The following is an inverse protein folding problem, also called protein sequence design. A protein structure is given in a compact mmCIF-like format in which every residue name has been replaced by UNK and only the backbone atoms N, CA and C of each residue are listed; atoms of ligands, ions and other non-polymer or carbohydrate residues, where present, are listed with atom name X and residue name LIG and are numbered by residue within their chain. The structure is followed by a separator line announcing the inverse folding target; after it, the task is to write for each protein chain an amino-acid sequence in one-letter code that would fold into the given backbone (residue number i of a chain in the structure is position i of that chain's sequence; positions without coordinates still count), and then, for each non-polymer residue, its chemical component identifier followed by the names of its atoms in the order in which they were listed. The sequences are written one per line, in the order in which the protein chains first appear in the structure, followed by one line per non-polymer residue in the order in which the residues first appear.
data_IF_137403235344
#
_entry.id   IF_137403235344
#
_cell.length_a   1.000
_cell.length_b   1.000
_cell.length_c   1.000
_cell.angle_alpha   90.00
_cell.angle_beta   90.00
_cell.angle_gamma   90.00
#
_symmetry.space_group_name_H-M   'P 1'
#
loop_
_entity.id
_entity.type
_entity.pdbx_description
1 polymer ?
#
# COMPACT_ATOMS: atom_id res chain seq x y z
N UNK A 1 85.66 15.93 -13.54
CA UNK A 1 84.54 16.18 -14.28
C UNK A 1 83.80 15.40 -13.90
N UNK A 2 82.46 15.69 -12.83
CA UNK A 2 82.02 14.38 -12.16
C UNK A 2 80.04 15.42 -12.16
N UNK A 3 79.32 14.81 -12.99
CA UNK A 3 77.77 14.86 -13.26
C UNK A 3 77.00 14.01 -12.09
N UNK A 4 76.85 14.47 -11.12
CA UNK A 4 75.97 13.87 -10.03
C UNK A 4 74.49 14.41 -10.70
N UNK A 5 73.90 13.14 -10.91
CA UNK A 5 71.96 12.93 -11.19
C UNK A 5 71.83 12.94 -10.42
N UNK A 6 70.73 13.82 -9.73
CA UNK A 6 69.75 13.55 -8.37
C UNK A 6 68.53 13.23 -9.20
N UNK A 7 68.27 12.02 -8.24
CA UNK A 7 66.83 11.27 -8.93
C UNK A 7 65.54 11.88 -7.87
N UNK A 8 64.75 12.64 -8.31
CA UNK A 8 63.83 13.08 -8.07
C UNK A 8 62.53 12.02 -7.91
N UNK A 9 62.88 11.50 -6.51
CA UNK A 9 61.52 10.86 -6.40
C UNK A 9 60.20 11.25 -6.33
N UNK A 10 59.49 11.17 -7.06
CA UNK A 10 57.80 11.84 -7.22
C UNK A 10 57.05 10.92 -6.60
N UNK A 11 56.86 10.93 -5.35
CA UNK A 11 56.04 10.31 -4.51
C UNK A 11 54.29 10.73 -4.71
N UNK A 12 53.47 9.56 -6.09
CA UNK A 12 52.46 9.92 -6.28
C UNK A 12 51.35 9.61 -4.92
N UNK A 13 50.85 10.55 -4.40
CA UNK A 13 49.80 10.35 -3.01
C UNK A 13 48.67 9.65 -4.11
N UNK A 14 48.09 8.64 -3.89
CA UNK A 14 46.46 8.32 -4.88
C UNK A 14 45.79 8.13 -3.64
N UNK A 15 44.68 9.18 -3.82
CA UNK A 15 43.68 9.40 -2.36
C UNK A 15 42.66 8.07 -2.64
N UNK A 16 43.09 6.92 -1.57
CA UNK A 16 42.46 6.11 -1.16
C UNK A 16 40.81 6.58 -0.51
N UNK A 17 39.92 6.33 -1.72
CA UNK A 17 38.81 6.77 -1.56
C UNK A 17 37.57 5.44 -0.89
N UNK A 18 37.58 6.00 0.19
CA UNK A 18 37.16 4.99 1.22
C UNK A 18 35.58 4.56 0.65
N UNK A 19 34.78 4.23 -0.09
CA UNK A 19 33.64 3.75 -0.19
C UNK A 19 32.95 3.11 0.83
N UNK A 20 32.40 3.93 1.19
CA UNK A 20 31.55 3.35 3.04
C UNK A 20 29.86 3.15 2.07
N UNK A 21 29.63 1.57 1.65
CA UNK A 21 28.29 1.43 1.78
C UNK A 21 26.90 1.40 2.85
N UNK A 22 26.83 2.60 2.09
CA UNK A 22 25.64 3.29 2.69
C UNK A 22 24.79 1.79 3.18
N UNK A 23 24.54 1.64 4.69
CA UNK A 23 23.56 0.97 5.08
C UNK A 23 21.99 1.29 4.64
N UNK A 24 21.64 0.54 3.55
CA UNK A 24 20.61 0.87 2.76
C UNK A 24 19.28 0.02 4.23
N UNK A 25 18.89 0.81 5.18
CA UNK A 25 18.27 0.20 6.39
C UNK A 25 16.98 -0.18 6.07
N UNK A 26 16.52 -1.94 6.22
CA UNK A 26 15.68 -2.35 5.34
C UNK A 26 14.41 -2.04 6.57
N UNK A 27 13.33 -1.60 5.79
CA UNK A 27 12.47 -0.45 6.46
C UNK A 27 11.68 -2.14 7.26
N UNK A 28 11.61 -1.61 8.91
CA UNK A 28 11.00 -2.96 9.62
C UNK A 28 9.70 -2.56 9.24
N UNK A 29 9.30 -4.45 8.86
CA UNK A 29 7.89 -4.68 8.81
C UNK A 29 7.10 -4.77 9.75
N UNK A 30 5.86 -4.06 9.96
CA UNK A 30 4.90 -3.97 11.05
C UNK A 30 3.95 -5.48 10.99
N UNK A 31 3.94 -5.98 12.43
CA UNK A 31 3.26 -6.82 12.56
C UNK A 31 1.88 -6.41 12.85
N UNK A 32 1.17 -7.38 12.35
CA UNK A 32 -0.25 -6.68 12.10
C UNK A 32 -1.46 -8.50 12.09
N UNK A 33 -2.28 -7.88 12.45
CA UNK A 33 -3.46 -9.45 12.33
C UNK A 33 -4.25 -9.44 11.69
N UNK A 34 -5.18 -10.46 11.73
CA UNK A 34 -5.83 -10.96 10.38
C UNK A 34 -7.40 -9.92 10.42
N UNK A 35 -7.54 -8.55 11.52
CA UNK A 35 -8.24 -8.21 10.89
C UNK A 35 -7.77 -7.11 11.83
N UNK A 36 -7.74 -5.58 10.76
CA UNK A 36 -7.11 -4.17 11.39
C UNK A 36 -8.24 -2.99 11.15
N UNK A 37 -8.39 -2.15 11.98
CA UNK A 37 -9.01 -1.13 11.42
C UNK A 37 -7.76 -0.22 10.52
N UNK A 38 -8.58 0.64 9.37
CA UNK A 38 -7.57 1.65 8.57
C UNK A 38 -8.44 2.66 8.29
N UNK A 39 -7.83 3.79 8.06
CA UNK A 39 -8.34 5.04 7.36
C UNK A 39 -8.15 5.32 5.82
N UNK A 40 -9.28 5.51 5.49
CA UNK A 40 -9.24 5.98 4.04
C UNK A 40 -8.88 7.45 4.18
N UNK A 41 -7.70 7.79 2.92
CA UNK A 41 -7.50 8.75 3.20
C UNK A 41 -7.93 9.69 1.65
N UNK A 42 -8.35 10.86 1.78
CA UNK A 42 -7.72 12.47 2.58
C UNK A 42 -8.88 12.13 3.31
N UNK A 43 -10.26 11.82 3.09
CA UNK A 43 -11.53 11.51 3.31
C UNK A 43 -11.62 11.24 5.11
N UNK A 44 -10.69 10.83 5.60
CA UNK A 44 -10.93 10.22 6.83
C UNK A 44 -11.58 8.99 7.50
N UNK A 45 -12.19 8.20 6.44
CA UNK A 45 -13.25 7.17 7.02
C UNK A 45 -12.94 6.15 7.77
N UNK A 46 -12.34 5.73 8.49
CA UNK A 46 -12.41 4.51 9.38
C UNK A 46 -13.13 3.38 9.70
N UNK A 47 -13.24 2.20 8.77
CA UNK A 47 -13.00 0.91 8.79
C UNK A 47 -12.33 -0.41 8.93
N UNK A 48 -13.11 -1.24 9.44
CA UNK A 48 -12.41 -2.78 9.55
C UNK A 48 -12.01 -3.29 7.93
N UNK A 49 -10.89 -3.38 7.87
CA UNK A 49 -10.34 -4.25 7.03
C UNK A 49 -9.60 -6.16 7.46
N UNK A 50 -10.30 -6.69 6.51
CA UNK A 50 -9.83 -8.40 6.41
C UNK A 50 -7.95 -8.01 5.74
N UNK A 51 -7.44 -8.53 6.72
CA UNK A 51 -6.17 -8.91 5.99
C UNK A 51 -6.36 -10.44 5.22
N UNK A 52 -5.88 -10.49 3.80
CA UNK A 52 -5.77 -11.89 2.97
C UNK A 52 -4.99 -11.97 2.64
N UNK A 53 -4.03 -12.92 3.06
CA UNK A 53 -2.90 -13.18 2.46
C UNK A 53 -3.36 -14.06 1.35
N UNK A 54 -4.22 -15.20 0.82
CA UNK A 54 -4.61 -15.61 -0.28
C UNK A 54 -4.83 -14.72 -1.19
N UNK A 55 -5.64 -13.68 -1.14
CA UNK A 55 -5.85 -12.28 -2.27
C UNK A 55 -4.96 -11.66 -2.44
N UNK A 56 -4.94 -11.47 -4.22
CA UNK A 56 -3.72 -10.73 -4.81
C UNK A 56 -3.77 -9.83 -5.16
N UNK A 57 -5.16 -9.24 -4.70
CA UNK A 57 -5.67 -7.69 -4.93
C UNK A 57 -6.51 -7.41 -3.94
N UNK A 58 -6.53 -5.73 -3.43
CA UNK A 58 -7.79 -5.79 -2.56
C UNK A 58 -8.87 -5.24 -3.07
N UNK A 59 -10.00 -5.32 -1.89
CA UNK A 59 -11.09 -5.26 -2.11
C UNK A 59 -12.27 -4.03 -1.46
N UNK A 60 -12.49 -3.39 -1.92
CA UNK A 60 -13.38 -2.27 -1.56
C UNK A 60 -14.96 -2.58 -1.48
N UNK A 61 -15.84 -2.33 -0.36
CA UNK A 61 -17.29 -2.41 -0.78
C UNK A 61 -17.94 -1.23 -1.37
N UNK A 62 -18.16 -1.74 -2.80
CA UNK A 62 -18.82 0.17 -3.10
C UNK A 62 -19.77 -0.47 -3.50
N UNK A 63 -21.43 0.73 -3.28
CA UNK A 63 -22.63 0.68 -3.45
C UNK A 63 -22.88 1.83 -4.26
N UNK A 64 -24.16 1.10 -5.01
CA UNK A 64 -24.27 1.88 -6.13
C UNK A 64 -23.85 2.53 -7.36
N UNK A 65 -22.80 1.05 -7.48
CA UNK A 65 -21.90 1.98 -8.76
C UNK A 65 -22.14 2.13 -9.86
N UNK A 66 -21.77 3.27 -10.40
CA UNK A 66 -22.02 4.03 -11.49
C UNK A 66 -20.97 4.52 -12.29
N UNK A 67 -20.48 4.12 -13.88
CA UNK A 67 -19.89 4.34 -14.49
C UNK A 67 -20.05 5.44 -15.28
N UNK A 68 -19.10 6.90 -15.35
CA UNK A 68 -19.14 7.42 -16.49
C UNK A 68 -17.98 8.32 -16.93
N UNK A 69 -17.61 7.53 -18.21
CA UNK A 69 -16.62 7.67 -18.76
C UNK A 69 -15.52 6.90 -18.15
N UNK A 70 -14.44 7.78 -17.73
CA UNK A 70 -13.63 6.77 -17.45
C UNK A 70 -13.26 7.39 -15.55
N UNK A 71 -14.59 7.62 -15.25
CA UNK A 71 -14.84 7.47 -13.80
C UNK A 71 -15.72 6.78 -12.80
N UNK A 72 -15.69 6.54 -12.02
CA UNK A 72 -16.52 5.08 -11.10
C UNK A 72 -17.29 6.08 -10.12
N UNK A 73 -18.63 6.43 -10.00
CA UNK A 73 -19.25 6.87 -8.55
C UNK A 73 -19.71 6.00 -7.83
N UNK A 74 -19.59 5.92 -6.96
CA UNK A 74 -19.91 4.84 -6.02
C UNK A 74 -20.25 4.88 -4.44
N UNK A 75 -21.10 4.76 -3.82
CA UNK A 75 -21.52 5.12 -1.76
C UNK A 75 -20.31 3.95 -0.80
N UNK A 76 -19.72 4.21 0.10
CA UNK A 76 -19.60 3.60 0.67
C UNK A 76 -20.55 2.93 1.82
N UNK A 77 -20.81 1.53 2.57
CA UNK A 77 -21.70 1.25 3.35
C UNK A 77 -22.00 2.66 4.17
N UNK A 78 -23.45 2.86 4.60
CA UNK A 78 -24.10 3.40 5.34
C UNK A 78 -23.45 3.41 7.12
N UNK A 79 -22.96 2.15 7.10
CA UNK A 79 -22.86 2.15 8.76
C UNK A 79 -21.00 2.84 8.79
N UNK A 80 -20.18 3.02 7.35
CA UNK A 80 -18.78 3.64 7.60
C UNK A 80 -19.16 5.02 6.90
N UNK A 81 -20.50 5.87 7.41
CA UNK A 81 -21.03 7.16 7.11
C UNK A 81 -21.67 7.49 5.66
N UNK A 82 -21.67 6.19 5.00
CA UNK A 82 -22.17 6.72 3.26
C UNK A 82 -21.37 7.88 2.26
N UNK A 83 -20.38 7.86 2.22
CA UNK A 83 -19.83 8.90 2.06
C UNK A 83 -19.67 8.93 0.50
N UNK A 84 -20.17 8.97 -0.49
CA UNK A 84 -20.36 9.35 -2.07
C UNK A 84 -18.54 9.80 -2.24
N UNK A 85 -18.37 9.07 -3.36
CA UNK A 85 -16.94 8.80 -4.16
C UNK A 85 -17.28 8.73 -5.12
N UNK A 86 -16.29 9.94 -6.07
CA UNK A 86 -15.85 9.90 -7.76
C UNK A 86 -14.61 10.20 -7.59
N UNK A 87 -14.14 8.49 -8.07
CA UNK A 87 -12.57 8.75 -8.54
C UNK A 87 -12.48 7.91 -10.08
N UNK A 88 -11.44 8.37 -10.66
CA UNK A 88 -11.13 8.05 -11.92
C UNK A 88 -11.14 6.53 -12.11
N UNK A 89 -11.28 5.65 -12.72
CA UNK A 89 -11.08 4.14 -13.27
C UNK A 89 -9.57 4.28 -14.06
N UNK A 90 -8.53 3.52 -12.98
CA UNK A 90 -7.08 3.20 -13.63
C UNK A 90 -6.94 1.94 -14.75
N UNK A 91 -7.72 1.19 -14.25
CA UNK A 91 -7.96 0.09 -15.30
C UNK A 91 -9.41 -1.01 -14.88
N UNK A 92 -9.66 -1.69 -15.69
CA UNK A 92 -10.49 -2.78 -15.53
C UNK A 92 -10.08 -4.45 -15.79
N UNK A 93 -10.85 -4.92 -14.91
CA UNK A 93 -10.04 -6.22 -14.28
C UNK A 93 -11.36 -7.57 -14.01
N UNK A 94 -10.93 -8.33 -14.83
CA UNK A 94 -11.73 -9.49 -14.77
C UNK A 94 -11.25 -10.65 -13.26
N UNK A 95 -11.81 -10.26 -12.35
CA UNK A 95 -12.23 -11.12 -11.20
C UNK A 95 -12.95 -12.39 -10.88
N UNK A 96 -12.39 -13.63 -10.81
CA UNK A 96 -12.59 -14.79 -10.62
C UNK A 96 -13.74 -14.94 -9.43
N UNK A 97 -15.10 -14.95 -8.82
CA UNK A 97 -15.58 -15.10 -7.69
C UNK A 97 -16.29 -16.50 -7.68
N UNK A 98 -16.49 -16.96 -6.71
CA UNK A 98 -17.35 -18.51 -6.71
C UNK A 98 -18.99 -18.08 -7.68
N UNK A 99 -19.05 -17.36 -7.89
CA UNK A 99 -20.26 -17.04 -9.00
C UNK A 99 -19.46 -17.24 -10.24
N UNK A 100 -18.53 -17.06 -10.72
CA UNK A 100 -17.69 -16.73 -11.88
C UNK A 100 -16.60 -15.82 -12.09
N UNK A 101 -16.89 -14.77 -13.18
CA UNK A 101 -15.80 -14.45 -14.03
C UNK A 101 -16.46 -12.50 -13.56
N UNK A 102 -15.93 -11.27 -12.92
CA UNK A 102 -16.80 -10.35 -12.89
C UNK A 102 -16.02 -9.77 -13.36
N UNK A 103 -15.88 -8.44 -13.97
CA UNK A 103 -15.70 -7.64 -14.36
C UNK A 103 -15.72 -6.26 -13.73
N UNK A 104 -14.74 -5.59 -12.98
CA UNK A 104 -14.50 -4.78 -12.14
C UNK A 104 -13.78 -3.49 -12.27
N UNK A 105 -14.14 -2.63 -11.90
CA UNK A 105 -13.02 -1.27 -12.03
C UNK A 105 -12.17 -1.35 -10.72
N UNK A 106 -10.82 -1.22 -10.87
CA UNK A 106 -9.95 -0.91 -10.34
C UNK A 106 -9.19 0.67 -10.19
N UNK A 107 -9.18 1.30 -9.09
CA UNK A 107 -9.11 2.45 -8.79
C UNK A 107 -7.74 2.50 -7.26
N UNK A 108 -7.40 3.74 -7.51
CA UNK A 108 -6.23 3.89 -6.47
C UNK A 108 -6.68 4.86 -5.35
N UNK A 109 -6.12 3.76 -3.64
CA UNK A 109 -6.50 4.34 -2.62
C UNK A 109 -5.96 4.71 -2.42
N UNK A 110 -5.97 5.84 -0.79
CA UNK A 110 -4.47 6.00 0.22
C UNK A 110 -4.84 5.05 1.19
N UNK A 111 -4.21 4.13 1.69
CA UNK A 111 -4.95 3.52 2.93
C UNK A 111 -4.05 4.29 3.96
N UNK A 112 -4.39 4.21 5.38
CA UNK A 112 -3.63 4.40 6.87
C UNK A 112 -3.53 3.04 7.25
N UNK A 113 -3.08 2.26 7.65
CA UNK A 113 -2.58 1.18 9.01
C UNK A 113 -1.48 1.27 9.80
N UNK A 114 -1.40 1.39 10.63
CA UNK A 114 -0.77 1.38 11.83
C UNK A 114 -0.24 2.83 11.68
N UNK A 115 1.21 2.75 11.27
CA UNK A 115 1.85 4.40 10.85
C UNK A 115 2.48 4.07 9.21
N UNK A 116 1.89 3.31 8.63
CA UNK A 116 1.87 3.33 7.35
C UNK A 116 0.99 3.73 6.63
N UNK A 117 1.13 4.94 5.53
CA UNK A 117 -0.01 5.05 4.73
C UNK A 117 0.75 4.88 3.28
N UNK A 118 -0.21 3.93 2.71
CA UNK A 118 0.06 3.27 1.55
C UNK A 118 -1.04 3.66 0.25
N UNK A 119 -0.32 4.24 -1.15
CA UNK A 119 -1.12 3.88 -1.99
C UNK A 119 -1.28 2.60 -2.67
N UNK A 120 -2.40 2.12 -3.44
CA UNK A 120 -2.48 0.77 -3.52
C UNK A 120 -4.15 0.82 -4.53
N UNK A 121 -4.12 -0.14 -5.56
CA UNK A 121 -5.18 -0.37 -6.37
C UNK A 121 -5.51 -1.21 -5.80
N UNK A 122 -7.03 -0.96 -5.73
CA UNK A 122 -8.50 -1.65 -5.34
C UNK A 122 -9.48 -1.98 -6.02
N UNK A 123 -9.72 -2.80 -5.93
CA UNK A 123 -10.85 -3.66 -6.92
C UNK A 123 -12.63 -3.15 -6.06
N UNK A 124 -13.36 -2.38 -7.06
CA UNK A 124 -14.26 -2.23 -6.52
C UNK A 124 -15.72 -3.23 -6.77
N UNK A 125 -16.58 -3.80 -5.68
CA UNK A 125 -17.70 -4.81 -5.92
C UNK A 125 -18.72 -4.35 -4.61
N UNK A 126 -19.62 -5.21 -4.58
CA UNK A 126 -20.70 -4.90 -4.05
C UNK A 126 -20.51 -5.92 -2.79
N UNK A 127 -20.09 -5.89 -1.12
CA UNK A 127 -19.44 -6.48 -0.37
C UNK A 127 -20.75 -7.13 0.25
N UNK A 128 -21.85 -6.82 0.06
CA UNK A 128 -23.11 -6.05 1.19
C UNK A 128 -23.18 -7.99 1.80
N UNK A 129 -22.76 -9.04 1.57
CA UNK A 129 -23.08 -10.00 1.87
C UNK A 129 -21.93 -10.82 2.92
N UNK A 130 -21.15 -9.92 2.68
CA UNK A 130 -20.07 -10.37 3.58
C UNK A 130 -19.68 -9.24 4.99
N UNK A 131 -18.65 -9.80 5.59
CA UNK A 131 -18.77 -9.52 7.10
C UNK A 131 -17.98 -8.09 7.06
N UNK A 132 -16.88 -7.52 6.50
CA UNK A 132 -15.59 -7.02 6.60
C UNK A 132 -15.79 -6.38 4.95
N UNK A 133 -16.02 -4.72 4.89
CA UNK A 133 -15.90 -4.01 3.76
C UNK A 133 -15.00 -3.93 2.73
N UNK A 134 -13.92 -4.46 3.58
CA UNK A 134 -12.41 -3.96 2.47
C UNK A 134 -11.54 -5.09 3.22
N UNK A 135 -11.13 -5.21 2.23
CA UNK A 135 -9.69 -6.91 1.87
C UNK A 135 -8.83 -5.99 1.67
N UNK A 136 -7.62 -6.34 2.58
CA UNK A 136 -6.34 -5.87 1.98
C UNK A 136 -5.38 -7.33 1.75
N UNK A 137 -5.51 -7.25 0.24
CA UNK A 137 -4.26 -8.66 -0.02
C UNK A 137 -3.18 -8.07 -0.76
N UNK A 138 -2.42 -9.11 -1.02
CA UNK A 138 -0.71 -9.16 -1.00
C UNK A 138 -0.35 -7.70 -1.25
N UNK A 139 -1.36 -7.20 -3.02
CA UNK A 139 -0.88 -5.71 -2.93
C UNK A 139 -0.24 -4.69 -2.53
N UNK A 140 -1.14 -4.68 -1.10
CA UNK A 140 -1.13 -3.62 0.05
C UNK A 140 -0.33 -4.10 1.12
N UNK A 141 -0.03 -5.86 1.46
CA UNK A 141 0.93 -6.25 2.52
C UNK A 141 2.19 -6.64 2.14
N UNK A 142 2.45 -6.82 0.91
CA UNK A 142 4.22 -7.37 0.15
C UNK A 142 5.04 -6.37 0.28
N UNK A 143 6.18 -6.65 1.38
CA UNK A 143 7.43 -6.38 1.73
C UNK A 143 6.99 -4.93 3.25
N UNK A 144 5.67 -5.24 3.56
CA UNK A 144 5.47 -3.94 4.64
C UNK A 144 5.27 -4.50 5.68
N UNK A 145 4.12 -5.61 6.03
CA UNK A 145 3.78 -6.65 7.06
C UNK A 145 4.06 -7.45 7.17
N UNK A 146 3.83 -8.26 8.61
CA UNK A 146 4.21 -9.44 8.57
C UNK A 146 2.26 -9.71 9.46
N UNK A 147 2.42 -10.95 9.02
CA UNK A 147 0.65 -11.45 9.20
C UNK A 147 0.58 -12.62 10.54
N UNK A 148 0.06 -11.41 11.80
CA UNK A 148 -0.24 -12.63 13.11
C UNK A 148 -1.46 -12.86 13.34
N UNK A 149 -1.78 -14.41 12.55
CA UNK A 149 -3.41 -14.62 12.65
C UNK A 149 -4.29 -15.14 13.85
N UNK A 150 -3.34 -14.92 14.96
CA UNK A 150 -3.77 -14.84 16.16
C UNK A 150 -4.24 -13.57 16.56
N UNK A 151 -3.72 -12.86 16.21
CA UNK A 151 -4.09 -10.98 16.38
C UNK A 151 -5.31 -10.26 15.76
N UNK A 152 -5.57 -9.18 16.13
CA UNK A 152 -7.12 -8.63 15.71
C UNK A 152 -6.81 -7.46 16.24
N UNK A 153 -7.02 -6.27 15.37
CA UNK A 153 -6.89 -4.82 15.63
C UNK A 153 -5.50 -4.55 16.79
N UNK A 154 -4.24 -5.15 16.31
CA UNK A 154 -3.40 -4.60 16.76
C UNK A 154 -2.36 -3.65 16.51
N UNK A 155 -2.75 -3.32 14.97
CA UNK A 155 -1.58 -2.00 14.65
C UNK A 155 -3.24 -0.89 13.86
N UNK A 156 -3.04 0.01 15.31
CA UNK A 156 -4.28 1.12 15.25
C UNK A 156 -3.50 2.23 14.07
N UNK A 157 -4.48 2.79 13.04
CA UNK A 157 -4.00 3.51 12.15
C UNK A 157 -3.20 4.57 13.06
N UNK A 158 -2.68 5.25 13.24
CA UNK A 158 -1.52 6.45 13.63
C UNK A 158 -0.29 7.25 12.48
N UNK A 159 -1.15 7.89 11.29
CA UNK A 159 -0.64 8.30 10.21
C UNK A 159 -0.60 9.62 10.06
N UNK A 160 0.57 10.78 10.16
CA UNK A 160 0.91 12.12 10.15
C UNK A 160 -0.35 12.28 9.29
N UNK A 161 -1.15 13.67 9.64
CA UNK A 161 -1.71 14.30 8.37
C UNK A 161 -0.40 15.12 7.41
N UNK A 162 -0.84 15.12 6.48
CA UNK A 162 -0.06 15.82 5.61
C UNK A 162 -0.08 17.39 5.75
N UNK A 163 0.34 18.67 5.83
CA UNK A 163 -0.25 19.91 6.07
C UNK A 163 -0.54 20.15 4.58
#
# INVERSE_FOLDING_TARGET
MDKLWSLVSLSILTPFFLFIPGVVGAEDKIVIGGVEDVILLPWGVKLPARIDTGAAKSSLDARELKVQGDRVEFKLPQTYGGLQLRLPIIEWRHIRTPEGRERRPIVELEICLGSRRIRTLVNLADRSMVKYPLILGRNFLKEKFVVDVKRRRTAKPNCPEIP
#
